data_IF_922373073651
#
_entry.id   IF_922373073651
#
_cell.length_a   1.000
_cell.length_b   1.000
_cell.length_c   1.000
_cell.angle_alpha   90.00
_cell.angle_beta   90.00
_cell.angle_gamma   90.00
#
_symmetry.space_group_name_H-M   'P 1'
#
loop_
_entity.id
_entity.type
_entity.pdbx_description
1 polymer ?
#
# COMPACT_ATOMS: atom_id res chain seq x y z
N UNK A 1 -34.11 3.37 -52.60
CA UNK A 1 -32.66 3.19 -52.71
C UNK A 1 -31.73 4.51 -53.22
N UNK A 2 -31.14 4.89 -52.47
CA UNK A 2 -30.21 6.14 -52.67
C UNK A 2 -28.76 5.36 -53.46
N UNK A 3 -29.02 5.81 -55.41
CA UNK A 3 -27.90 5.62 -55.40
C UNK A 3 -26.68 6.95 -55.38
N UNK A 4 -25.63 6.76 -54.57
CA UNK A 4 -24.46 7.55 -54.61
C UNK A 4 -23.28 7.09 -55.22
N UNK A 5 -23.49 8.02 -56.34
CA UNK A 5 -22.30 7.64 -57.18
C UNK A 5 -20.79 8.13 -56.84
N UNK A 6 -19.81 7.41 -57.02
CA UNK A 6 -18.98 7.56 -57.09
C UNK A 6 -18.29 9.13 -57.63
N UNK A 7 -17.37 9.84 -56.10
CA UNK A 7 -17.11 11.37 -56.88
C UNK A 7 -16.03 11.23 -57.91
N UNK A 8 -16.27 12.12 -58.95
CA UNK A 8 -14.85 11.70 -59.97
C UNK A 8 -13.15 12.11 -59.38
N UNK A 9 -12.38 11.69 -59.83
CA UNK A 9 -11.07 11.55 -59.43
C UNK A 9 -10.40 13.08 -59.58
N UNK A 10 -9.96 13.69 -58.44
CA UNK A 10 -9.25 14.73 -58.68
C UNK A 10 -8.66 15.00 -59.67
N UNK A 11 -8.49 16.57 -60.45
CA UNK A 11 -7.42 16.53 -61.34
C UNK A 11 -5.93 16.80 -60.62
N UNK A 12 -5.16 16.15 -61.77
CA UNK A 12 -3.53 16.33 -61.34
C UNK A 12 -2.98 17.18 -60.71
N UNK A 13 -3.27 18.26 -60.72
CA UNK A 13 -2.62 19.63 -60.23
C UNK A 13 -2.93 19.72 -58.67
N UNK A 14 -4.55 19.39 -58.36
CA UNK A 14 -4.62 18.75 -56.97
C UNK A 14 -4.67 17.82 -56.43
N UNK A 15 -3.62 17.00 -57.03
CA UNK A 15 -3.15 15.54 -56.19
C UNK A 15 -2.04 15.83 -55.69
N UNK A 16 -2.45 15.64 -54.34
CA UNK A 16 -0.80 15.80 -53.13
C UNK A 16 0.28 15.02 -54.25
N UNK A 17 0.89 15.60 -54.26
CA UNK A 17 2.79 14.83 -54.92
C UNK A 17 3.45 14.23 -54.20
N UNK A 18 3.22 12.54 -54.62
CA UNK A 18 4.14 11.80 -53.58
C UNK A 18 5.31 11.84 -53.21
N UNK A 19 5.40 11.69 -51.83
CA UNK A 19 6.82 11.54 -51.43
C UNK A 19 7.97 11.15 -51.90
N UNK A 20 9.08 11.67 -51.89
CA UNK A 20 9.94 10.84 -52.45
C UNK A 20 10.58 9.92 -51.97
N UNK A 21 10.84 8.29 -52.51
CA UNK A 21 10.91 7.14 -51.55
C UNK A 21 12.74 7.98 -50.93
N UNK A 22 12.44 7.52 -49.94
CA UNK A 22 13.79 7.49 -48.92
C UNK A 22 13.96 8.93 -47.80
N UNK A 23 12.77 9.88 -48.61
CA UNK A 23 13.05 11.28 -47.56
C UNK A 23 12.10 10.67 -46.21
N UNK A 24 12.80 10.31 -45.37
CA UNK A 24 12.39 10.48 -43.76
C UNK A 24 11.83 12.10 -43.75
N UNK A 25 11.08 12.30 -43.00
CA UNK A 25 10.33 13.49 -42.85
C UNK A 25 11.64 13.99 -41.64
N UNK A 26 11.94 15.23 -41.86
CA UNK A 26 12.51 16.22 -40.73
C UNK A 26 12.16 15.70 -38.97
N UNK A 27 12.18 14.95 -38.82
CA UNK A 27 11.08 15.03 -37.00
C UNK A 27 11.82 16.31 -36.19
N UNK A 28 10.70 17.06 -36.11
CA UNK A 28 10.53 17.90 -35.36
C UNK A 28 11.15 18.00 -33.95
N UNK A 29 12.02 19.09 -33.21
CA UNK A 29 13.08 18.33 -31.60
C UNK A 29 11.73 17.77 -30.96
N UNK A 30 10.93 18.30 -31.00
CA UNK A 30 9.74 17.39 -29.79
C UNK A 30 9.43 15.95 -30.56
N UNK A 31 9.17 15.70 -31.89
CA UNK A 31 9.14 14.25 -32.33
C UNK A 31 10.35 13.10 -32.06
N UNK A 32 11.79 13.95 -32.13
CA UNK A 32 12.82 13.60 -32.02
C UNK A 32 13.06 12.91 -30.21
N UNK A 33 12.97 14.08 -29.86
CA UNK A 33 12.69 13.77 -28.33
C UNK A 33 11.64 12.76 -27.97
N UNK A 34 10.27 12.47 -28.26
CA UNK A 34 8.97 11.72 -27.83
C UNK A 34 9.79 10.26 -28.86
N UNK A 35 10.35 10.00 -29.33
CA UNK A 35 10.52 8.99 -30.58
C UNK A 35 12.01 8.31 -29.36
N UNK A 36 13.38 9.30 -28.89
CA UNK A 36 13.89 8.95 -28.01
C UNK A 36 13.23 8.71 -26.84
N UNK A 37 12.38 9.04 -26.38
CA UNK A 37 11.60 8.75 -25.06
C UNK A 37 11.03 7.29 -25.26
N UNK A 38 10.44 7.12 -26.12
CA UNK A 38 9.78 5.35 -26.76
C UNK A 38 10.78 4.64 -27.31
N UNK A 39 12.01 5.47 -27.29
CA UNK A 39 12.40 3.84 -27.78
C UNK A 39 13.80 3.42 -26.35
N UNK A 40 13.85 4.05 -25.63
CA UNK A 40 14.28 3.87 -23.86
C UNK A 40 13.37 3.43 -23.29
N UNK A 41 12.40 3.80 -23.42
CA UNK A 41 11.21 2.71 -23.04
C UNK A 41 10.81 1.07 -23.35
N UNK A 42 11.16 0.99 -25.32
CA UNK A 42 11.17 -0.20 -25.48
C UNK A 42 12.11 -0.84 -25.21
N UNK A 43 13.30 -0.26 -25.17
CA UNK A 43 14.80 -0.87 -24.68
C UNK A 43 14.46 -1.72 -23.61
N UNK A 44 13.73 -1.15 -22.14
CA UNK A 44 13.51 -1.61 -21.24
C UNK A 44 12.45 -2.58 -21.18
N UNK A 45 11.30 -2.49 -21.62
CA UNK A 45 10.43 -3.43 -22.08
C UNK A 45 10.67 -4.47 -22.38
N UNK A 46 11.60 -4.62 -23.53
CA UNK A 46 12.40 -5.87 -24.43
C UNK A 46 12.88 -6.40 -22.86
N UNK A 47 13.73 -5.82 -22.82
CA UNK A 47 14.27 -6.75 -21.23
C UNK A 47 13.96 -7.18 -20.34
N UNK A 48 13.05 -6.68 -19.54
CA UNK A 48 12.07 -6.44 -18.20
C UNK A 48 10.44 -7.48 -18.44
N UNK A 49 10.12 -7.02 -19.52
CA UNK A 49 8.93 -7.50 -20.01
C UNK A 49 7.74 -7.32 -19.03
N UNK A 50 8.00 -6.09 -18.51
CA UNK A 50 7.14 -5.05 -17.52
C UNK A 50 5.67 -4.66 -17.96
N UNK A 51 5.34 -4.40 -19.68
CA UNK A 51 4.37 -3.54 -19.65
C UNK A 51 3.39 -4.66 -19.64
N UNK A 52 3.42 -5.80 -20.11
CA UNK A 52 2.30 -7.04 -20.23
C UNK A 52 1.88 -7.21 -18.76
N UNK A 53 2.73 -7.24 -17.83
CA UNK A 53 2.05 -7.54 -15.77
C UNK A 53 1.55 -5.98 -15.61
N UNK A 54 2.29 -4.75 -16.30
CA UNK A 54 1.38 -3.24 -15.51
C UNK A 54 0.25 -3.43 -16.47
N UNK A 55 0.38 -3.47 -17.89
CA UNK A 55 -1.49 -4.09 -18.55
C UNK A 55 -2.50 -4.44 -17.90
N UNK A 56 -1.64 -5.87 -17.85
CA UNK A 56 -2.83 -6.87 -16.80
C UNK A 56 -3.35 -5.90 -15.56
N UNK A 57 -2.85 -5.37 -14.81
CA UNK A 57 -2.65 -4.78 -13.42
C UNK A 57 -3.49 -3.62 -13.76
N UNK A 58 -3.19 -2.63 -14.42
CA UNK A 58 -3.99 -1.53 -14.87
C UNK A 58 -5.02 -1.64 -15.22
N UNK A 59 -5.42 -2.30 -16.25
CA UNK A 59 -6.60 -2.88 -17.61
C UNK A 59 -7.56 -3.68 -16.82
N UNK A 60 -7.37 -4.30 -15.38
CA UNK A 60 -8.80 -4.94 -14.61
C UNK A 60 -9.77 -4.80 -15.15
N UNK A 61 -10.79 -5.36 -15.05
CA UNK A 61 -12.01 -5.65 -15.16
C UNK A 61 -12.64 -5.29 -13.52
N UNK A 62 -13.21 -4.06 -13.04
CA UNK A 62 -14.18 -4.10 -12.22
C UNK A 62 -15.46 -4.58 -11.96
N UNK A 63 -16.19 -5.11 -11.23
CA UNK A 63 -17.31 -5.29 -11.70
C UNK A 63 -18.68 -3.48 -11.55
N UNK A 64 -19.30 -4.19 -11.98
CA UNK A 64 -20.16 -2.53 -12.17
C UNK A 64 -20.83 -2.61 -10.69
N UNK A 65 -21.60 -1.24 -10.28
CA UNK A 65 -21.61 -1.22 -9.20
C UNK A 65 -20.93 -1.09 -8.20
N UNK A 66 -19.66 -0.61 -8.20
CA UNK A 66 -18.79 -0.66 -7.00
C UNK A 66 -19.02 0.78 -6.68
N UNK A 67 -18.78 1.01 -5.60
CA UNK A 67 -18.66 2.10 -4.40
C UNK A 67 -17.78 2.94 -3.54
N UNK A 68 -17.67 3.55 -3.30
CA UNK A 68 -16.56 4.41 -2.24
C UNK A 68 -15.68 3.39 -1.57
N UNK A 69 -16.99 2.86 -0.67
CA UNK A 69 -16.26 1.28 0.35
C UNK A 69 -15.13 0.15 0.00
N UNK A 70 -14.83 0.58 -1.59
CA UNK A 70 -13.91 -0.44 -2.60
C UNK A 70 -12.48 0.12 -2.35
N UNK A 71 -12.53 1.58 -2.30
CA UNK A 71 -11.43 2.80 -1.94
C UNK A 71 -10.36 2.29 -0.62
N UNK A 72 -11.30 1.61 0.39
CA UNK A 72 -10.60 1.25 1.90
C UNK A 72 -9.31 0.86 1.61
N UNK A 73 -9.06 -0.09 0.93
CA UNK A 73 -7.93 -0.95 1.15
C UNK A 73 -6.41 0.28 0.07
N UNK A 74 -6.96 0.79 -0.83
CA UNK A 74 -5.94 2.25 -1.48
C UNK A 74 -5.78 2.74 -0.49
N UNK A 75 -6.72 3.62 0.51
CA UNK A 75 -6.38 4.45 1.39
C UNK A 75 -5.66 4.50 2.84
N UNK A 76 -5.71 2.66 3.61
CA UNK A 76 -5.45 2.35 4.56
C UNK A 76 -3.93 1.95 3.53
N UNK A 77 -3.51 1.42 2.35
CA UNK A 77 -2.11 1.68 1.34
C UNK A 77 -1.42 2.83 1.41
N UNK A 78 -2.21 4.46 1.29
CA UNK A 78 -1.84 5.51 0.95
C UNK A 78 -1.09 5.27 2.41
N UNK A 79 -2.13 5.40 3.52
CA UNK A 79 -1.56 5.96 4.78
C UNK A 79 -0.27 4.89 5.20
N UNK A 80 -0.46 3.79 5.33
CA UNK A 80 0.77 3.21 5.25
C UNK A 80 2.22 3.49 4.94
N UNK A 81 2.37 4.04 3.49
CA UNK A 81 3.05 4.56 2.35
C UNK A 81 3.46 5.86 2.93
N UNK A 82 2.61 6.64 3.42
CA UNK A 82 2.20 8.09 4.29
C UNK A 82 3.55 7.76 5.87
N UNK A 83 3.21 6.75 6.27
CA UNK A 83 3.81 6.76 7.60
C UNK A 83 5.21 5.93 7.58
N UNK A 84 5.62 5.55 6.21
CA UNK A 84 6.67 4.68 6.09
C UNK A 84 7.98 6.48 5.54
N UNK A 85 7.26 7.23 4.89
CA UNK A 85 7.77 8.68 4.22
C UNK A 85 8.09 9.07 5.49
N UNK A 86 6.99 9.31 6.19
CA UNK A 86 7.19 10.42 7.56
C UNK A 86 7.81 9.64 8.85
N UNK A 87 8.30 8.55 9.05
CA UNK A 87 9.07 7.60 9.79
C UNK A 87 10.54 7.10 9.47
N UNK A 88 10.79 7.60 8.13
CA UNK A 88 11.60 7.43 7.44
C UNK A 88 12.80 9.27 7.57
N UNK A 89 11.73 10.08 7.63
CA UNK A 89 12.26 11.68 8.16
C UNK A 89 12.80 11.58 9.69
N UNK A 90 11.88 11.36 10.29
CA UNK A 90 11.43 11.10 11.87
C UNK A 90 13.05 10.67 12.17
N UNK A 91 13.42 9.15 11.99
CA UNK A 91 14.32 8.02 12.07
C UNK A 91 15.73 8.96 12.11
N UNK A 92 15.84 9.98 10.89
CA UNK A 92 16.94 10.98 10.57
C UNK A 92 17.65 11.67 11.63
N UNK A 93 16.67 12.26 12.75
CA UNK A 93 16.55 13.33 13.73
C UNK A 93 16.65 12.50 14.76
N UNK A 94 15.72 11.70 15.52
CA UNK A 94 15.75 10.50 16.53
C UNK A 94 16.69 9.65 17.04
N UNK A 95 17.14 10.09 18.54
CA UNK A 95 18.25 9.15 19.13
C UNK A 95 17.24 8.24 19.70
N UNK A 96 17.40 6.94 19.52
CA UNK A 96 16.72 5.71 20.70
C UNK A 96 17.91 5.51 21.73
N UNK A 97 17.80 6.80 22.88
CA UNK A 97 18.56 6.01 23.80
C UNK A 97 17.54 7.00 25.21
N UNK A 98 17.45 6.20 26.03
CA UNK A 98 16.97 6.31 27.44
C UNK A 98 16.99 7.79 27.81
N UNK A 99 17.93 8.49 27.54
CA UNK A 99 18.59 9.45 28.12
C UNK A 99 18.31 10.85 26.61
N UNK A 100 18.39 10.79 25.79
CA UNK A 100 17.78 11.73 24.68
C UNK A 100 17.02 11.77 23.74
N UNK A 101 16.12 10.18 23.95
CA UNK A 101 15.01 10.25 23.12
C UNK A 101 14.05 11.54 23.28
N UNK A 102 14.01 11.57 24.49
CA UNK A 102 12.82 12.70 24.38
C UNK A 102 13.18 13.80 24.11
N UNK A 103 14.45 14.40 24.32
CA UNK A 103 14.94 15.49 23.92
C UNK A 103 14.75 15.57 22.43
N UNK A 104 15.50 14.28 21.53
CA UNK A 104 15.36 14.01 19.93
C UNK A 104 14.17 14.70 19.62
N UNK A 105 12.93 14.26 20.09
CA UNK A 105 11.58 14.11 19.76
C UNK A 105 11.13 15.77 20.01
N UNK A 106 11.48 16.32 21.45
CA UNK A 106 11.70 17.64 21.54
C UNK A 106 11.84 18.68 20.17
N UNK A 107 13.48 18.42 19.73
CA UNK A 107 13.99 18.92 18.82
C UNK A 107 13.45 18.61 17.86
N UNK A 108 12.99 17.93 17.32
CA UNK A 108 12.12 17.75 15.96
C UNK A 108 11.23 18.31 15.86
N UNK A 109 10.00 18.78 16.75
CA UNK A 109 9.23 19.25 17.17
C UNK A 109 9.35 20.86 17.04
N UNK A 110 10.43 21.52 17.41
CA UNK A 110 10.33 22.82 17.81
C UNK A 110 11.65 23.69 16.86
N UNK A 111 12.54 23.18 16.44
CA UNK A 111 13.83 23.44 15.84
C UNK A 111 13.76 22.81 14.17
N UNK A 112 13.71 21.38 14.03
CA UNK A 112 13.58 21.23 13.02
C UNK A 112 12.91 21.64 11.75
N UNK A 113 13.29 22.18 10.49
CA UNK A 113 12.34 22.55 9.54
C UNK A 113 11.18 21.54 8.89
N UNK A 114 9.89 22.03 9.24
CA UNK A 114 8.66 21.08 9.30
C UNK A 114 8.44 20.00 10.05
N UNK A 115 9.64 20.35 10.88
CA UNK A 115 9.34 19.04 12.11
C UNK A 115 8.11 18.69 13.14
N UNK A 116 7.34 19.38 13.07
CA UNK A 116 6.26 19.20 13.93
C UNK A 116 5.34 19.31 12.58
N UNK A 117 5.52 19.55 11.41
CA UNK A 117 4.06 19.00 10.47
C UNK A 117 4.34 17.67 9.96
N UNK A 118 5.33 17.23 10.11
CA UNK A 118 5.86 15.63 9.72
C UNK A 118 5.79 14.64 10.82
N UNK A 119 6.19 15.56 12.13
CA UNK A 119 5.79 14.14 13.46
C UNK A 119 4.35 14.80 13.50
N UNK A 120 3.47 15.41 13.24
CA UNK A 120 1.80 15.30 13.48
C UNK A 120 1.38 14.57 12.19
N UNK A 121 2.10 14.35 10.76
CA UNK A 121 1.46 13.58 9.95
C UNK A 121 1.57 12.18 10.59
N UNK A 122 3.02 11.85 10.99
CA UNK A 122 3.19 10.37 11.25
C UNK A 122 2.23 10.08 12.54
N UNK A 123 2.11 10.77 13.55
CA UNK A 123 1.17 10.70 15.10
C UNK A 123 0.13 10.70 14.73
N UNK A 124 -1.18 11.73 13.81
CA UNK A 124 -2.36 11.66 13.21
C UNK A 124 -2.43 10.74 12.00
N UNK A 125 -1.73 9.93 11.52
CA UNK A 125 -1.53 8.95 10.33
C UNK A 125 -1.69 7.86 11.02
N UNK A 126 -0.97 7.56 11.54
CA UNK A 126 -0.91 5.88 12.53
C UNK A 126 -2.78 6.31 12.95
N UNK A 127 -3.28 7.04 13.66
CA UNK A 127 -5.05 6.88 13.87
C UNK A 127 -5.48 7.09 12.51
N UNK A 128 -5.04 7.69 11.95
CA UNK A 128 -6.49 7.40 10.58
C UNK A 128 -5.73 6.03 9.48
N UNK A 129 -4.37 5.67 10.17
CA UNK A 129 -4.16 4.02 9.49
C UNK A 129 -5.01 3.63 9.95
N UNK A 130 -5.29 3.17 11.15
CA UNK A 130 -5.76 2.09 12.24
C UNK A 130 -7.75 2.08 11.72
N UNK A 131 -7.87 3.43 11.80
CA UNK A 131 -9.29 3.66 11.30
C UNK A 131 -9.61 3.46 10.21
N UNK A 132 -8.75 3.09 9.08
CA UNK A 132 -8.86 2.55 7.50
C UNK A 132 -9.15 1.53 7.57
N UNK A 133 -8.25 0.72 8.47
CA UNK A 133 -7.72 -1.11 8.33
C UNK A 133 -9.24 -1.60 8.92
N UNK A 134 -9.57 -0.55 9.93
CA UNK A 134 -10.62 -1.40 10.58
C UNK A 134 -12.04 -1.73 9.78
N UNK A 135 -12.11 0.14 8.83
CA UNK A 135 -13.23 0.46 7.73
C UNK A 135 -12.97 -0.81 6.93
N UNK A 136 -11.92 -0.74 6.31
CA UNK A 136 -12.01 -2.30 5.24
C UNK A 136 -11.73 -3.36 5.62
N UNK A 137 -11.50 -3.85 6.70
CA UNK A 137 -12.12 -5.28 7.40
C UNK A 137 -13.61 -5.11 7.78
N UNK A 138 -14.20 -4.22 8.06
CA UNK A 138 -15.71 -4.29 8.20
C UNK A 138 -16.49 -4.43 6.78
N UNK A 139 -15.79 -3.64 5.97
CA UNK A 139 -16.63 -3.91 4.23
C UNK A 139 -16.12 -5.19 4.09
N UNK A 140 -15.04 -5.76 4.08
CA UNK A 140 -14.68 -7.14 3.40
C UNK A 140 -15.48 -8.36 4.43
N UNK A 141 -15.66 -7.99 6.40
CA UNK A 141 -16.84 -8.91 6.28
C UNK A 141 -18.30 -8.62 5.52
N UNK A 142 -18.62 -7.58 6.02
CA UNK A 142 -20.21 -7.37 6.12
C UNK A 142 -20.28 -7.53 4.43
N UNK A 143 -19.73 -7.56 2.85
CA UNK A 143 -19.49 -7.56 2.10
C UNK A 143 -19.10 -9.51 1.56
N UNK A 144 -18.92 -10.21 2.13
CA UNK A 144 -18.96 -11.55 2.30
C UNK A 144 -16.95 -11.72 1.32
N UNK A 145 -16.57 -10.69 1.39
CA UNK A 145 -15.54 -10.82 0.62
C UNK A 145 -14.37 -12.08 0.59
N UNK A 146 -14.69 -12.57 2.27
CA UNK A 146 -13.73 -13.64 2.44
C UNK A 146 -14.17 -14.62 2.09
N UNK A 147 -15.05 -14.83 1.71
CA UNK A 147 -15.69 -16.60 1.13
C UNK A 147 -14.56 -16.69 -0.05
N UNK A 148 -14.63 -18.54 -0.39
CA UNK A 148 -14.30 -19.14 -0.89
C UNK A 148 -14.27 -18.25 -2.34
N UNK A 149 -13.04 -17.94 -3.15
CA UNK A 149 -11.54 -18.71 -2.97
C UNK A 149 -10.97 -17.66 -2.23
N UNK A 150 -11.12 -16.84 -1.19
CA UNK A 150 -10.54 -15.64 -1.08
C UNK A 150 -10.24 -15.71 0.56
N UNK A 151 -10.59 -17.37 1.33
CA UNK A 151 -9.73 -17.09 2.81
C UNK A 151 -8.56 -16.61 3.23
N UNK A 152 -7.48 -16.85 2.27
CA UNK A 152 -5.77 -16.76 2.17
C UNK A 152 -5.49 -15.40 2.20
N UNK A 153 -6.63 -14.58 1.44
CA UNK A 153 -6.25 -13.49 1.60
C UNK A 153 -6.72 -12.58 2.83
N UNK A 154 -8.13 -13.20 3.59
CA UNK A 154 -8.48 -12.84 5.11
C UNK A 154 -7.71 -12.94 5.62
N UNK A 155 -7.01 -14.51 5.59
CA UNK A 155 -5.98 -14.63 6.97
C UNK A 155 -4.78 -13.33 6.88
N UNK A 156 -4.42 -13.23 6.05
CA UNK A 156 -3.35 -12.02 5.26
C UNK A 156 -3.96 -11.19 5.95
N UNK A 157 -5.36 -10.68 5.57
CA UNK A 157 -5.72 -9.10 6.08
C UNK A 157 -5.92 -9.07 7.48
N UNK A 158 -6.01 -10.38 8.24
CA UNK A 158 -5.86 -10.45 9.80
C UNK A 158 -4.65 -9.83 10.50
N UNK A 159 -3.31 -10.73 10.11
CA UNK A 159 -2.21 -10.30 9.73
C UNK A 159 -1.96 -8.97 10.19
N UNK A 160 -2.05 -8.65 9.11
CA UNK A 160 -1.90 -7.03 8.96
C UNK A 160 -2.11 -6.13 9.96
N UNK A 161 -3.63 -6.44 10.46
CA UNK A 161 -4.34 -5.57 11.20
C UNK A 161 -3.91 -5.55 12.38
N UNK A 162 -3.33 -7.11 12.91
CA UNK A 162 -2.45 -7.00 14.20
C UNK A 162 -1.13 -6.61 14.22
N UNK A 163 -0.74 -6.53 12.90
CA UNK A 163 1.01 -6.22 12.93
C UNK A 163 0.84 -4.49 13.03
N UNK A 164 -0.14 -3.70 12.47
CA UNK A 164 -0.75 -2.72 12.57
C UNK A 164 -0.96 -1.95 14.10
N UNK A 165 -1.27 -2.58 14.62
CA UNK A 165 -1.53 -2.57 16.32
C UNK A 165 -0.33 -2.52 17.19
N UNK A 166 0.19 -3.83 16.80
CA UNK A 166 2.06 -3.78 16.98
C UNK A 166 2.81 -2.56 16.73
N UNK A 167 2.85 -2.18 15.30
CA UNK A 167 3.58 -0.31 15.33
C UNK A 167 2.59 0.45 15.90
N UNK A 168 1.16 0.65 15.93
CA UNK A 168 0.72 1.75 16.80
C UNK A 168 1.29 1.77 18.63
N UNK A 169 1.53 0.43 19.13
CA UNK A 169 2.39 0.06 20.18
C UNK A 169 3.66 0.40 20.28
N UNK A 170 4.29 -0.32 19.21
CA UNK A 170 5.90 0.37 19.23
C UNK A 170 6.34 1.24 19.27
N UNK A 171 5.70 2.63 18.19
CA UNK A 171 5.98 4.01 17.65
C UNK A 171 5.71 4.83 18.95
N UNK A 172 4.71 4.27 19.92
CA UNK A 172 4.07 5.35 21.15
C UNK A 172 4.80 5.10 22.49
N UNK A 173 5.68 3.51 22.24
CA UNK A 173 7.32 4.13 23.30
C UNK A 173 8.22 5.22 23.19
N UNK A 174 8.49 5.72 21.52
CA UNK A 174 9.33 6.21 21.46
C UNK A 174 9.16 7.61 22.04
N UNK A 175 8.67 8.28 21.94
CA UNK A 175 8.96 9.78 22.94
C UNK A 175 9.54 9.46 23.92
N UNK A 176 9.17 8.46 24.54
CA UNK A 176 10.13 8.34 25.94
C UNK A 176 9.41 9.25 26.67
N UNK A 177 8.19 9.63 27.03
CA UNK A 177 7.84 10.16 28.06
C UNK A 177 6.68 9.39 29.36
N UNK A 178 6.50 9.92 30.31
CA UNK A 178 5.76 9.24 31.22
C UNK A 178 4.79 8.32 30.91
N UNK A 179 4.03 9.11 29.82
CA UNK A 179 2.61 8.37 29.73
C UNK A 179 2.89 7.05 28.53
N UNK A 180 3.51 7.16 27.85
CA UNK A 180 4.59 5.89 26.74
C UNK A 180 5.73 4.84 27.44
N UNK A 181 6.25 5.74 28.72
CA UNK A 181 6.70 4.22 29.04
C UNK A 181 5.64 3.59 30.19
N UNK A 182 4.80 4.15 30.71
CA UNK A 182 3.85 3.88 31.64
C UNK A 182 2.74 2.55 30.66
N UNK A 183 2.14 3.14 29.67
CA UNK A 183 1.62 2.03 28.93
C UNK A 183 2.48 0.93 28.10
N UNK A 184 3.67 1.13 28.04
CA UNK A 184 4.35 -0.06 27.30
C UNK A 184 4.53 -1.26 28.44
N UNK A 185 5.17 -0.71 29.70
CA UNK A 185 4.80 -1.41 30.71
C UNK A 185 3.48 -2.43 31.25
N UNK A 186 2.67 -1.67 31.05
CA UNK A 186 0.96 -2.35 30.67
C UNK A 186 0.98 -3.39 29.73
N UNK A 187 1.04 -2.98 28.48
CA UNK A 187 1.44 -4.17 27.25
C UNK A 187 2.01 -4.91 27.63
N UNK A 188 3.44 -4.93 28.16
CA UNK A 188 4.44 -5.82 28.18
C UNK A 188 3.78 -7.00 29.11
N UNK A 189 2.76 -6.31 30.90
CA UNK A 189 2.51 -7.47 31.14
C UNK A 189 1.17 -7.93 31.15
N UNK A 190 0.14 -7.52 29.93
CA UNK A 190 -1.01 -8.08 29.58
C UNK A 190 0.01 -8.95 28.65
N UNK A 191 0.60 -9.01 27.87
CA UNK A 191 1.83 -10.16 27.11
C UNK A 191 2.22 -10.99 27.58
N UNK A 192 2.73 -10.35 29.09
CA UNK A 192 2.96 -11.92 30.61
C UNK A 192 2.40 -12.47 30.86
N UNK A 193 1.01 -12.25 30.95
CA UNK A 193 0.08 -13.17 31.64
C UNK A 193 -0.35 -14.60 30.70
N UNK A 194 0.29 -14.19 29.39
CA UNK A 194 -0.04 -16.08 28.45
C UNK A 194 0.66 -16.79 28.86
N UNK A 195 0.16 -18.53 29.16
CA UNK A 195 0.93 -18.97 30.01
C UNK A 195 1.66 -20.20 29.65
N UNK A 196 2.12 -20.04 28.23
CA UNK A 196 2.87 -20.28 27.61
C UNK A 196 4.75 -18.87 26.67
N UNK A 197 3.68 -18.33 26.02
CA UNK A 197 5.03 -17.76 25.42
C UNK A 197 4.93 -16.83 26.41
N UNK A 198 4.17 -16.14 26.64
CA UNK A 198 3.97 -14.70 27.66
C UNK A 198 4.86 -14.55 28.07
N UNK A 199 5.31 -15.20 28.86
CA UNK A 199 6.81 -14.56 30.17
C UNK A 199 7.90 -14.47 29.02
N UNK A 200 7.84 -15.25 28.38
CA UNK A 200 9.26 -15.36 27.39
C UNK A 200 8.76 -13.81 26.45
N UNK A 201 8.24 -13.47 25.71
CA UNK A 201 7.50 -12.78 24.85
C UNK A 201 7.91 -11.23 26.09
N UNK A 202 7.30 -10.86 26.75
CA UNK A 202 7.18 -10.06 28.40
C UNK A 202 9.19 -9.95 28.41
N UNK A 203 9.78 -11.35 28.84
CA UNK A 203 11.26 -10.81 28.95
C UNK A 203 11.99 -10.13 27.92
N UNK A 204 11.60 -10.96 26.63
CA UNK A 204 12.37 -10.04 25.68
C UNK A 204 11.58 -8.79 25.22
N UNK A 205 10.49 -8.45 25.18
CA UNK A 205 10.07 -6.62 24.98
C UNK A 205 10.85 -6.19 26.66
N UNK A 206 10.91 -6.50 27.55
CA UNK A 206 11.56 -5.23 28.70
C UNK A 206 13.42 -5.41 28.24
N UNK A 207 14.15 -6.92 27.77
CA UNK A 207 15.72 -6.72 27.47
C UNK A 207 16.38 -6.39 28.68
N UNK A 208 15.81 -6.92 30.16
CA UNK A 208 16.41 -6.84 31.30
C UNK A 208 15.40 -6.75 32.24
N UNK A 209 15.65 -7.04 33.28
CA UNK A 209 14.79 -6.77 35.05
C UNK A 209 13.74 -5.16 35.34
N UNK A 210 14.49 -4.27 34.22
CA UNK A 210 13.73 -2.88 34.86
C UNK A 210 13.44 -2.58 33.00
N UNK A 211 12.45 -2.12 32.39
CA UNK A 211 12.63 -0.78 31.52
C UNK A 211 13.62 -0.06 31.14
N UNK A 212 14.26 -0.18 30.55
CA UNK A 212 15.25 1.12 29.89
C UNK A 212 16.22 0.90 28.70
N UNK A 213 17.66 1.34 28.30
CA UNK A 213 17.78 1.49 27.26
C UNK A 213 18.16 0.52 25.86
N UNK A 214 17.91 -0.74 26.74
CA UNK A 214 17.72 -1.68 25.79
C UNK A 214 16.45 -1.91 25.69
N UNK A 215 15.30 -2.12 26.00
CA UNK A 215 13.91 -2.11 25.68
C UNK A 215 14.05 -0.91 25.03
N UNK A 216 14.29 0.24 24.55
CA UNK A 216 13.67 1.55 23.85
C UNK A 216 14.61 1.36 22.63
N UNK A 217 15.40 0.99 22.27
CA UNK A 217 16.32 0.23 20.98
C UNK A 217 15.77 -1.02 20.45
N UNK A 218 15.50 -1.74 21.05
CA UNK A 218 14.62 -2.96 20.36
C UNK A 218 13.38 -2.46 19.91
N UNK A 219 12.32 -1.89 21.05
CA UNK A 219 11.68 -1.33 20.02
C UNK A 219 11.67 -0.16 18.97
N UNK A 220 12.76 0.64 18.87
CA UNK A 220 13.18 1.02 17.87
C UNK A 220 13.45 0.11 16.61
N UNK A 221 14.07 -0.73 16.96
CA UNK A 221 14.60 -1.76 15.77
C UNK A 221 13.04 -2.08 14.89
N UNK A 222 11.92 -2.36 16.14
CA UNK A 222 11.02 -3.59 15.48
C UNK A 222 10.09 -2.62 14.96
N UNK A 223 9.81 -1.00 15.51
CA UNK A 223 8.75 -0.37 14.69
C UNK A 223 9.45 0.29 13.25
N UNK A 224 10.92 0.82 13.52
CA UNK A 224 11.34 1.25 12.16
C UNK A 224 11.43 -0.19 11.18
N UNK A 225 12.14 -1.27 11.53
CA UNK A 225 13.20 -2.38 10.42
C UNK A 225 12.03 -3.25 10.22
N UNK A 226 11.79 -3.97 11.34
CA UNK A 226 11.20 -5.43 11.45
C UNK A 226 9.62 -5.55 10.86
N UNK A 227 8.69 -4.61 11.90
CA UNK A 227 7.29 -4.91 11.28
C UNK A 227 6.88 -4.46 9.97
N UNK A 228 7.54 -2.71 10.22
CA UNK A 228 7.62 -2.22 8.37
C UNK A 228 7.63 -3.02 7.15
N UNK A 229 9.09 -3.72 7.40
CA UNK A 229 8.98 -4.79 6.59
C UNK A 229 8.29 -5.71 6.23
N UNK A 230 7.90 -6.48 7.37
CA UNK A 230 7.14 -7.54 7.32
C UNK A 230 5.72 -6.93 6.67
N UNK A 231 5.18 -5.96 6.78
CA UNK A 231 3.60 -5.32 6.78
C UNK A 231 3.96 -5.26 5.02
N UNK A 232 5.18 -4.56 4.88
CA UNK A 232 4.97 -4.41 3.18
C UNK A 232 5.20 -6.02 2.45
N UNK A 233 6.13 -6.98 2.86
CA UNK A 233 5.67 -8.06 1.93
C UNK A 233 4.57 -8.61 2.28
N UNK A 234 4.35 -8.55 3.77
CA UNK A 234 2.23 -9.19 3.42
C UNK A 234 1.27 -8.20 2.78
N UNK A 235 1.60 -6.61 2.84
CA UNK A 235 0.77 -6.02 1.59
C UNK A 235 1.15 -6.52 0.30
N UNK A 236 2.36 -6.82 -0.07
CA UNK A 236 2.60 -7.51 -1.66
C UNK A 236 2.33 -8.50 -1.93
N UNK A 237 2.22 -9.73 -0.91
CA UNK A 237 1.05 -10.94 -1.06
C UNK A 237 0.13 -10.38 -0.97
N UNK A 238 -0.89 -9.80 -0.45
CA UNK A 238 -2.34 -9.52 -0.11
C UNK A 238 -2.63 -9.03 -1.99
N UNK A 239 -1.77 -7.99 -2.09
CA UNK A 239 -2.35 -7.00 -3.77
C UNK A 239 -2.24 -8.39 -4.86
N UNK A 240 -1.10 -9.05 -4.81
CA UNK A 240 -0.89 -10.09 -5.48
C UNK A 240 -2.55 -11.03 -5.92
N UNK A 241 -2.53 -11.92 -4.70
CA UNK A 241 -4.22 -12.43 -4.42
C UNK A 241 -5.12 -11.34 -5.29
N UNK A 242 -5.61 -10.12 -4.61
CA UNK A 242 -6.39 -9.52 -5.03
C UNK A 242 -6.21 -9.02 -6.64
N UNK A 243 -4.85 -9.02 -7.29
CA UNK A 243 -4.52 -9.19 -8.71
C UNK A 243 -4.81 -10.58 -9.36
N UNK A 244 -4.68 -11.45 -8.79
CA UNK A 244 -4.99 -13.03 -9.49
C UNK A 244 -6.62 -13.27 -9.01
N UNK A 245 -7.12 -13.05 -7.98
CA UNK A 245 -8.44 -13.40 -7.78
C UNK A 245 -9.76 -12.13 -8.13
N UNK A 246 -9.00 -10.94 -8.67
CA UNK A 246 -9.98 -10.09 -8.63
C UNK A 246 -10.65 -9.63 -7.37
N UNK A 247 -11.62 -8.46 -7.45
CA UNK A 247 -12.39 -7.77 -6.75
C UNK A 247 -13.81 -8.34 -6.71
N UNK A 248 -14.33 -8.59 -5.51
CA UNK A 248 -16.01 -9.31 -4.81
C UNK A 248 -16.97 -8.24 -6.05
N UNK A 249 -17.68 -8.70 -6.55
CA UNK A 249 -18.96 -7.78 -7.05
C UNK A 249 -19.83 -7.30 -5.55
N UNK A 250 -20.33 -6.37 -5.85
CA UNK A 250 -21.25 -5.65 -4.20
C UNK A 250 -22.22 -6.26 -4.60
N UNK A 251 -22.63 -6.70 -3.06
CA UNK A 251 -23.74 -7.73 -2.24
C UNK A 251 -25.44 -7.25 -2.43
N UNK A 252 -25.03 -6.27 -3.43
CA UNK A 252 -26.56 -5.97 -4.29
C UNK A 252 -27.21 -6.00 -4.97
N UNK A 253 -25.81 -6.57 -5.80
CA UNK A 253 -25.97 -7.11 -7.51
C UNK A 253 -25.95 -8.87 -7.36
N UNK A 254 -26.73 -9.31 -7.63
CA UNK A 254 -27.29 -10.59 -7.84
C UNK A 254 -26.56 -10.91 -9.17
N UNK A 255 -25.61 -11.92 -8.80
CA UNK A 255 -25.35 -13.09 -10.06
C UNK A 255 -26.15 -13.29 -10.84
N UNK A 256 -26.05 -13.19 -11.79
CA UNK A 256 -26.37 -14.63 -12.88
C UNK A 256 -26.41 -15.64 -12.47
N UNK A 257 -27.48 -16.24 -12.06
CA UNK A 257 -27.24 -17.85 -11.71
C UNK A 257 -27.02 -18.96 -12.96
N UNK A 258 -25.33 -18.98 -13.60
CA UNK A 258 -25.47 -19.90 -14.42
C UNK A 258 -25.89 -20.85 -14.18
N UNK A 259 -27.63 -21.77 -14.88
CA UNK A 259 -28.03 -22.50 -14.77
C UNK A 259 -27.49 -24.03 -14.60
N UNK A 260 -25.86 -23.77 -14.67
CA UNK A 260 -24.94 -24.87 -15.17
C UNK A 260 -24.27 -25.18 -13.48
N UNK A 261 -24.03 -23.83 -12.28
CA UNK A 261 -23.84 -24.27 -11.48
C UNK A 261 -25.08 -24.34 -9.92
N UNK A 262 -25.96 -24.25 -10.67
CA UNK A 262 -27.27 -25.17 -9.97
C UNK A 262 -27.17 -26.89 -10.44
N UNK A 263 -26.14 -27.13 -9.09
CA UNK A 263 -26.03 -28.65 -9.05
C UNK A 263 -26.53 -29.50 -10.05
N UNK A 264 -25.88 -30.30 -10.35
CA UNK A 264 -26.58 -31.31 -11.22
C UNK A 264 -27.44 -32.30 -10.13
N UNK A 265 -28.97 -32.42 -10.73
CA UNK A 265 -28.86 -33.95 -10.52
C UNK A 265 -27.98 -34.76 -10.26
N UNK A 266 -28.56 -35.24 -8.54
CA UNK A 266 -28.30 -35.80 -8.06
C UNK A 266 -29.57 -36.64 -7.56
#
# INVERSE_FOLDING_TARGET
MKLTLPKPPLPKRFQEKPDRPGAAPKLTKLEQLREGGITAADFVDERASLSGGLRWMMFRKVPKGTNWFYTLGSATMFAFVSQAITGVFLAMYYTPSATQAYESARHITNDVFLGEFVRGMHKWGSTVMVILIFLHMARTFFFGAYKYPRELQWIIGVVLVILTFVMSLTGYLLPFDQRSYWATIVAANINGTGPFVGPFLSDFLRGGGDFGATTLSRFYAIHMMLVPGLIAALIGAHLYLVARLGTTAPPWIRADVDEKLREEQV
#
